data_IF_252855621573
#
_entry.id   IF_252855621573
#
_cell.length_a   1.000
_cell.length_b   1.000
_cell.length_c   1.000
_cell.angle_alpha   90.00
_cell.angle_beta   90.00
_cell.angle_gamma   90.00
#
_symmetry.space_group_name_H-M   'P 1'
#
loop_
_entity.id
_entity.type
_entity.pdbx_description
1 polymer ?
#
# COMPACT_ATOMS: atom_id res chain seq x y z
N UNK A 1 5.62 14.25 -12.99
CA UNK A 1 5.65 13.20 -12.13
C UNK A 1 6.80 13.07 -10.61
N UNK A 2 5.77 12.61 -10.07
CA UNK A 2 6.68 12.86 -8.49
C UNK A 2 5.78 11.75 -7.18
N UNK A 3 6.65 10.84 -6.94
CA UNK A 3 6.41 9.91 -6.40
C UNK A 3 7.67 10.05 -5.07
N UNK A 4 6.81 10.01 -3.71
CA UNK A 4 7.99 9.91 -2.60
C UNK A 4 7.30 8.77 -1.70
N UNK A 5 7.92 8.43 -0.52
CA UNK A 5 8.03 7.61 0.54
C UNK A 5 8.97 8.51 1.22
N UNK A 6 8.17 8.57 2.76
CA UNK A 6 9.24 9.20 3.43
C UNK A 6 8.63 9.01 5.44
N UNK A 7 9.58 9.07 6.03
CA UNK A 7 9.37 9.13 7.39
C UNK A 7 9.20 10.57 8.29
N UNK A 8 9.58 11.47 7.29
CA UNK A 8 9.66 12.46 7.83
C UNK A 8 11.80 12.85 8.19
N UNK A 9 11.72 12.44 7.93
CA UNK A 9 13.59 12.37 8.15
C UNK A 9 14.47 11.70 7.15
N UNK A 10 13.71 11.34 6.09
CA UNK A 10 14.21 10.32 4.77
C UNK A 10 13.36 9.97 4.10
N UNK A 11 13.75 10.44 2.43
CA UNK A 11 12.40 10.13 1.90
C UNK A 11 13.58 9.52 0.31
N UNK A 12 12.83 8.49 0.04
CA UNK A 12 12.76 7.45 -1.12
C UNK A 12 12.04 8.28 -1.96
N UNK A 13 12.58 8.23 -3.47
CA UNK A 13 11.99 8.65 -4.46
C UNK A 13 12.18 7.68 -5.62
N UNK A 14 10.68 6.58 -5.99
CA UNK A 14 10.86 5.71 -6.91
C UNK A 14 10.88 6.27 -7.97
N UNK A 15 10.98 5.46 -9.19
CA UNK A 15 10.95 6.10 -10.43
C UNK A 15 9.57 5.84 -11.07
N UNK A 16 8.97 5.21 -10.88
CA UNK A 16 7.58 4.88 -11.36
C UNK A 16 7.01 3.70 -10.18
N UNK A 17 5.53 4.25 -10.40
CA UNK A 17 5.07 2.20 -9.76
C UNK A 17 4.42 2.10 -10.45
N UNK A 18 4.78 0.71 -10.46
CA UNK A 18 4.36 -0.54 -11.84
C UNK A 18 2.51 -0.73 -11.65
N UNK A 19 2.44 -0.70 -10.51
CA UNK A 19 1.03 -1.52 -9.78
C UNK A 19 1.14 -1.33 -8.35
N UNK A 20 -0.34 -1.16 -8.21
CA UNK A 20 -0.79 -1.29 -6.39
C UNK A 20 -2.52 -1.99 -6.57
N UNK A 21 -2.21 -2.64 -5.26
CA UNK A 21 -3.06 -2.74 -5.25
C UNK A 21 -4.21 -2.16 -3.81
N UNK A 22 -5.80 -2.34 -3.68
CA UNK A 22 -5.96 -1.63 -2.40
C UNK A 22 -7.26 -2.33 -2.45
N UNK A 23 -7.42 -2.84 -0.98
CA UNK A 23 -8.47 -4.04 -0.54
C UNK A 23 -8.97 -2.86 1.18
N UNK A 24 -10.20 -3.44 1.33
CA UNK A 24 -10.77 -2.66 2.87
C UNK A 24 -12.06 -4.19 2.97
N UNK A 25 -11.90 -4.06 3.96
CA UNK A 25 -12.17 -5.36 4.83
C UNK A 25 -13.81 -4.45 5.19
N UNK A 26 -14.44 -5.39 4.59
CA UNK A 26 -15.81 -5.22 4.88
C UNK A 26 -16.38 -5.12 6.84
N UNK A 27 -17.01 -4.15 7.56
CA UNK A 27 -17.64 -4.86 8.95
C UNK A 27 -18.71 -4.88 9.08
N UNK A 28 -19.34 -5.15 7.54
CA UNK A 28 -21.14 -4.48 7.61
C UNK A 28 -21.33 -6.77 8.52
N UNK A 29 -22.69 -6.27 9.53
CA UNK A 29 -23.22 -7.35 9.41
C UNK A 29 -24.45 -7.75 9.01
N UNK A 30 -25.04 -8.87 8.14
CA UNK A 30 -25.72 -9.21 7.74
C UNK A 30 -26.78 -10.38 8.45
N UNK A 31 -28.22 -9.76 8.46
CA UNK A 31 -28.88 -10.62 9.28
C UNK A 31 -30.23 -11.31 8.07
N UNK A 32 -30.14 -12.86 8.34
CA UNK A 32 -31.12 -13.29 7.53
C UNK A 32 -32.50 -13.39 8.34
N UNK A 33 -33.38 -12.51 7.49
CA UNK A 33 -34.74 -12.80 8.39
C UNK A 33 -35.36 -14.11 8.06
N UNK A 34 -35.86 -14.63 9.40
CA UNK A 34 -36.66 -16.12 9.65
C UNK A 34 -37.91 -15.82 8.94
N UNK A 35 -38.24 -16.75 8.13
CA UNK A 35 -39.88 -16.94 7.41
C UNK A 35 -39.71 -16.49 5.95
N UNK A 36 -38.95 -15.45 5.48
CA UNK A 36 -38.69 -15.12 4.03
C UNK A 36 -37.38 -16.12 3.55
N UNK A 37 -37.34 -16.13 1.68
CA UNK A 37 -36.57 -15.70 1.20
C UNK A 37 -35.80 -15.41 1.04
N UNK A 38 -35.94 -13.43 0.78
CA UNK A 38 -35.35 -12.99 -0.21
C UNK A 38 -34.62 -11.92 0.49
N UNK A 39 -35.54 -11.64 2.01
CA UNK A 39 -35.03 -10.46 3.07
C UNK A 39 -33.71 -10.36 3.54
N UNK A 40 -33.10 -9.93 3.65
CA UNK A 40 -31.99 -9.44 4.58
C UNK A 40 -31.92 -8.01 5.38
N UNK A 41 -31.61 -7.67 6.74
CA UNK A 41 -31.58 -6.92 6.98
C UNK A 41 -29.79 -6.48 7.31
N UNK A 42 -29.68 -5.91 7.35
CA UNK A 42 -27.70 -4.89 7.41
C UNK A 42 -27.67 -3.90 8.65
N UNK A 43 -26.44 -4.47 9.51
CA UNK A 43 -26.04 -2.97 10.29
C UNK A 43 -24.64 -2.73 9.63
N UNK A 44 -24.92 -1.57 9.17
CA UNK A 44 -24.04 -1.24 8.53
C UNK A 44 -22.67 -0.35 9.24
N UNK A 45 -21.80 -0.96 9.18
CA UNK A 45 -20.66 -0.15 9.66
C UNK A 45 -19.81 -0.27 8.65
N UNK A 46 -18.90 1.19 8.85
CA UNK A 46 -17.96 1.77 8.10
C UNK A 46 -16.44 0.17 7.67
N UNK A 47 -15.98 0.61 6.48
CA UNK A 47 -15.24 -0.25 6.35
C UNK A 47 -13.39 -0.14 6.88
N UNK A 48 -13.17 -1.18 7.30
CA UNK A 48 -11.68 -1.28 7.49
C UNK A 48 -10.69 -0.36 6.81
N UNK A 49 -9.66 -0.02 7.68
CA UNK A 49 -8.67 0.97 6.71
C UNK A 49 -8.08 0.48 5.69
N UNK A 50 -7.93 0.84 4.98
CA UNK A 50 -6.83 0.47 3.66
C UNK A 50 -5.66 -0.38 3.85
N UNK A 51 -5.49 -1.35 2.86
CA UNK A 51 -4.41 -2.76 2.46
C UNK A 51 -4.51 -2.98 1.19
N UNK A 52 -3.19 -3.35 0.86
CA UNK A 52 -2.51 -3.68 -0.31
C UNK A 52 -1.25 -3.93 -0.76
N UNK A 53 -0.68 -4.01 -1.93
CA UNK A 53 1.00 -3.99 -2.39
C UNK A 53 1.19 -3.11 -3.22
N UNK A 54 1.74 -2.23 -2.94
CA UNK A 54 2.87 -1.44 -3.93
C UNK A 54 3.56 -2.17 -4.49
N UNK A 55 3.87 -1.72 -5.92
CA UNK A 55 5.13 -2.40 -6.62
C UNK A 55 6.14 -1.29 -7.35
N UNK A 56 7.10 -1.05 -6.61
CA UNK A 56 8.18 0.46 -7.22
C UNK A 56 9.04 -0.32 -7.97
N UNK A 57 9.30 0.67 -8.69
CA UNK A 57 9.85 0.18 -9.75
C UNK A 57 11.47 1.75 -9.66
N UNK A 58 12.89 1.24 -9.52
CA UNK A 58 13.94 2.21 -9.67
C UNK A 58 14.55 1.74 -10.56
N UNK A 59 15.85 2.36 -11.00
CA UNK A 59 17.14 2.65 -11.91
C UNK A 59 18.32 1.94 -10.77
N UNK A 60 18.18 1.91 -9.98
CA UNK A 60 19.63 1.79 -9.05
C UNK A 60 19.13 0.87 -8.29
N UNK A 61 20.37 0.32 -7.43
CA UNK A 61 20.23 -0.78 -6.40
C UNK A 61 20.11 0.33 -5.22
N UNK A 62 20.92 1.18 -5.13
CA UNK A 62 20.46 1.79 -3.64
C UNK A 62 19.39 2.42 -2.99
N UNK A 63 19.01 2.89 -3.95
CA UNK A 63 17.70 3.44 -3.91
C UNK A 63 16.51 2.38 -3.59
N UNK A 64 16.47 1.57 -3.66
CA UNK A 64 15.81 0.06 -3.81
C UNK A 64 16.05 -0.04 -2.51
N UNK A 65 17.31 -0.57 -2.07
CA UNK A 65 17.58 -0.63 -0.69
C UNK A 65 17.54 -0.07 0.62
N UNK A 66 17.67 1.36 -0.04
CA UNK A 66 16.87 2.27 0.62
C UNK A 66 15.81 2.51 1.27
N UNK A 67 15.02 2.40 0.05
CA UNK A 67 13.23 1.78 0.84
C UNK A 67 12.59 0.92 0.95
N UNK A 68 13.41 -0.59 0.91
CA UNK A 68 13.73 -1.56 2.27
C UNK A 68 14.22 -1.34 3.51
N UNK A 69 15.16 -0.69 2.99
CA UNK A 69 15.40 -0.03 4.99
C UNK A 69 14.25 1.09 5.26
N UNK A 70 13.94 2.07 4.51
CA UNK A 70 12.83 2.69 5.02
C UNK A 70 11.86 1.95 5.58
N UNK A 71 10.89 0.91 5.19
CA UNK A 71 9.77 -0.18 5.46
C UNK A 71 10.26 -1.00 6.85
N UNK A 72 11.52 -1.37 6.92
CA UNK A 72 11.98 -2.05 7.91
C UNK A 72 12.35 -1.46 8.91
N UNK A 73 12.18 0.04 8.77
CA UNK A 73 12.41 0.85 9.77
C UNK A 73 11.63 1.14 10.92
N UNK A 74 10.49 0.16 11.37
CA UNK A 74 9.65 0.57 12.54
C UNK A 74 9.27 2.19 12.46
N UNK A 75 9.20 2.46 11.61
CA UNK A 75 8.12 4.44 11.21
C UNK A 75 7.36 3.80 10.36
N UNK A 76 6.41 5.16 10.60
CA UNK A 76 5.60 5.59 9.88
C UNK A 76 5.63 5.91 8.63
N UNK A 77 5.17 5.44 7.45
CA UNK A 77 5.61 6.20 6.21
C UNK A 77 4.69 7.16 5.62
N UNK A 78 4.66 7.90 4.71
CA UNK A 78 3.81 8.80 4.07
C UNK A 78 3.96 8.66 2.49
N UNK A 79 3.33 8.22 1.65
CA UNK A 79 3.17 7.77 0.43
C UNK A 79 2.51 9.44 -0.51
N UNK A 80 3.54 9.99 -1.22
CA UNK A 80 2.73 10.72 -2.01
C UNK A 80 3.27 10.73 -3.87
N UNK A 81 2.37 10.94 -4.39
CA UNK A 81 2.94 11.07 -5.80
C UNK A 81 1.47 12.01 -6.58
N UNK A 82 1.99 12.41 -7.28
CA UNK A 82 1.15 13.80 -8.19
C UNK A 82 0.26 12.91 -9.16
N UNK A 83 -0.17 12.00 -9.41
CA UNK A 83 -0.86 11.49 -10.41
C UNK A 83 -1.71 10.43 -10.19
N UNK A 84 -1.62 10.01 -8.44
CA UNK A 84 -2.24 9.50 -7.81
C UNK A 84 -2.75 10.30 -6.57
N UNK A 85 -3.83 11.25 -7.11
CA UNK A 85 -3.69 12.15 -5.92
C UNK A 85 -4.88 11.29 -4.70
N UNK A 86 -5.89 10.14 -5.45
CA UNK A 86 -6.35 9.50 -4.06
C UNK A 86 -5.82 8.55 -3.14
N UNK A 87 -4.53 8.54 -3.37
CA UNK A 87 -3.34 8.08 -2.71
C UNK A 87 -2.44 8.96 -1.61
N UNK A 88 -2.19 9.77 -2.32
CA UNK A 88 -1.33 10.88 -1.53
C UNK A 88 -1.97 10.81 -0.31
N UNK A 89 -0.78 11.51 0.38
CA UNK A 89 -0.84 11.63 1.89
C UNK A 89 -1.17 10.80 2.67
N UNK A 90 -1.25 9.03 1.75
CA UNK A 90 -1.47 8.24 2.85
C UNK A 90 -0.54 7.96 3.94
N UNK A 91 -0.77 7.58 5.66
CA UNK A 91 0.07 7.04 5.87
C UNK A 91 -0.13 5.25 6.55
N UNK A 92 1.05 5.04 6.49
CA UNK A 92 1.33 3.67 6.21
C UNK A 92 2.18 2.62 6.75
N UNK A 93 2.07 1.24 7.02
CA UNK A 93 3.28 0.64 7.31
C UNK A 93 3.26 -0.61 6.86
N UNK A 94 4.23 -1.61 6.72
CA UNK A 94 4.46 -2.26 6.20
C UNK A 94 3.70 -3.83 7.49
N UNK A 95 2.80 -4.36 6.51
CA UNK A 95 2.13 -4.97 7.47
C UNK A 95 2.25 -6.92 6.85
N UNK A 96 3.37 -6.80 6.00
CA UNK A 96 3.21 -8.30 5.46
C UNK A 96 4.60 -8.57 4.77
N UNK A 97 4.36 -8.64 3.31
CA UNK A 97 5.99 -9.20 2.65
C UNK A 97 6.81 -7.95 2.41
N UNK A 98 7.79 -7.94 2.42
CA UNK A 98 8.67 -6.90 1.26
C UNK A 98 9.66 -7.85 0.77
N UNK A 99 9.15 -7.62 -1.21
CA UNK A 99 10.26 -8.05 -1.96
C UNK A 99 10.80 -7.58 -2.94
N UNK A 100 12.31 -7.59 -2.53
CA UNK A 100 13.27 -6.59 -4.29
C UNK A 100 13.77 -7.59 -4.75
N UNK A 101 13.48 -7.47 -6.36
CA UNK A 101 13.80 -8.22 -7.39
C UNK A 101 14.56 -7.07 -8.48
N UNK A 102 15.70 -7.44 -8.61
CA UNK A 102 16.10 -7.17 -10.61
C UNK A 102 15.15 -8.11 -11.24
N UNK A 103 14.87 -6.51 -12.56
CA UNK A 103 14.77 -7.45 -13.48
C UNK A 103 15.21 -8.31 -14.37
N UNK A 104 14.86 -9.20 -15.35
CA UNK A 104 15.80 -10.25 -15.77
C UNK A 104 16.54 -9.41 -16.90
N UNK A 105 16.76 -8.69 -17.20
CA UNK A 105 18.24 -7.49 -18.41
C UNK A 105 18.78 -7.12 -17.40
N UNK A 106 18.58 -6.92 -16.15
CA UNK A 106 19.76 -6.11 -14.71
C UNK A 106 20.15 -4.76 -15.05
N UNK A 107 18.87 -4.23 -15.19
CA UNK A 107 18.95 -3.02 -15.66
C UNK A 107 17.93 -2.25 -14.42
N UNK A 108 17.01 -2.62 -13.80
CA UNK A 108 16.23 -1.98 -13.36
C UNK A 108 15.97 -2.83 -11.86
N UNK A 109 15.64 -2.39 -11.00
CA UNK A 109 14.78 -3.01 -9.26
C UNK A 109 13.46 -2.60 -9.38
N UNK A 110 12.85 -3.41 -8.55
CA UNK A 110 11.43 -4.14 -8.27
C UNK A 110 11.46 -4.03 -6.59
N UNK A 111 10.52 -2.84 -6.02
CA UNK A 111 10.47 -3.23 -4.66
C UNK A 111 8.89 -3.83 -4.79
N UNK A 112 8.76 -4.83 -4.25
CA UNK A 112 6.84 -5.20 -3.62
C UNK A 112 6.62 -4.95 -2.55
N UNK A 113 5.89 -4.24 -2.06
CA UNK A 113 5.61 -3.99 -0.24
C UNK A 113 4.23 -4.17 -0.22
N UNK A 114 3.91 -5.11 0.79
CA UNK A 114 2.30 -5.22 1.75
C UNK A 114 1.98 -4.29 2.31
N UNK A 115 1.32 -3.24 2.41
CA UNK A 115 0.94 -2.41 3.72
C UNK A 115 -0.27 -1.94 3.73
N UNK A 116 -0.42 -1.63 4.87
CA UNK A 116 -1.53 -1.51 6.10
C UNK A 116 -2.27 0.23 6.78
N UNK A 117 -2.60 1.00 6.00
CA UNK A 117 -3.00 2.32 6.23
C UNK A 117 -3.38 2.35 8.09
N UNK A 118 -3.24 3.39 8.56
CA UNK A 118 -3.00 3.64 10.08
C UNK A 118 -3.45 4.91 10.23
N UNK A 119 -4.08 5.23 9.55
CA UNK A 119 -4.76 6.97 9.96
C UNK A 119 -5.42 7.32 8.69
#
# INVERSE_FOLDING_TARGET
MSISISNGTTTVMPLDVLGYTISRQSQNVFHNIIGTATAIDATLIGAGLRSGTFTFLFDDEDDAVALESLYTGREVLTYADSDRPSITGMVHALSGTLTRAQDDSRTVWTVSVDWQELS
#
